data_IF_114115624617
#
_entry.id   IF_114115624617
#
_cell.length_a   1.000
_cell.length_b   1.000
_cell.length_c   1.000
_cell.angle_alpha   90.00
_cell.angle_beta   90.00
_cell.angle_gamma   90.00
#
_symmetry.space_group_name_H-M   'P 1'
#
loop_
_entity.id
_entity.type
_entity.pdbx_description
1 polymer ?
#
# COMPACT_ATOMS: atom_id res chain seq x y z
N UNK A 1 -1.00 -15.70 11.30
CA UNK A 1 -2.76 -16.01 10.69
C UNK A 1 -3.90 -15.72 11.74
N UNK A 2 -3.64 -13.94 12.07
CA UNK A 2 -4.91 -13.29 12.52
C UNK A 2 -6.18 -13.08 11.71
N UNK A 3 -7.11 -14.06 11.87
CA UNK A 3 -8.78 -13.23 11.11
C UNK A 3 -8.68 -12.40 11.71
N UNK A 4 -9.45 -11.18 11.58
CA UNK A 4 -10.28 -10.50 12.77
C UNK A 4 -11.75 -10.80 13.21
N UNK A 5 -11.30 -11.29 14.24
CA UNK A 5 -12.93 -11.97 15.14
C UNK A 5 -13.37 -10.35 16.01
N UNK A 6 -14.99 -10.11 15.06
CA UNK A 6 -15.15 -8.91 15.64
C UNK A 6 -15.86 -8.80 17.37
N UNK A 7 -14.67 -8.23 18.09
CA UNK A 7 -15.17 -7.42 19.25
C UNK A 7 -14.81 -7.00 20.28
N UNK A 8 -14.75 -5.44 20.22
CA UNK A 8 -14.15 -4.29 20.72
C UNK A 8 -12.51 -4.05 20.58
N UNK A 9 -12.04 -2.88 19.80
CA UNK A 9 -11.37 -1.75 19.95
C UNK A 9 -9.90 -2.47 20.00
N UNK A 10 -9.17 -3.07 18.92
CA UNK A 10 -7.91 -2.32 18.45
C UNK A 10 -7.57 -2.10 17.48
N UNK A 11 -6.98 -1.16 16.80
CA UNK A 11 -6.11 -1.30 15.35
C UNK A 11 -4.77 -1.98 15.86
N UNK A 12 -4.89 -3.15 15.30
CA UNK A 12 -3.20 -4.48 15.24
C UNK A 12 -2.56 -3.65 14.68
N UNK A 13 -1.71 -2.69 14.83
CA UNK A 13 -0.56 -1.96 14.96
C UNK A 13 0.25 -3.15 15.23
N UNK A 14 1.62 -3.82 14.64
CA UNK A 14 2.99 -3.89 15.12
C UNK A 14 3.64 -3.84 13.95
N UNK A 15 4.33 -2.04 13.74
CA UNK A 15 5.65 -2.55 13.92
C UNK A 15 5.64 -0.79 14.60
N UNK A 16 6.81 -1.02 15.16
CA UNK A 16 7.03 -0.19 16.12
C UNK A 16 7.88 1.00 15.85
N UNK A 17 7.03 2.32 15.48
CA UNK A 17 7.50 3.60 16.33
C UNK A 17 5.82 4.91 16.65
N UNK A 18 6.28 5.48 17.65
CA UNK A 18 5.36 6.51 18.00
C UNK A 18 4.63 7.45 16.90
N UNK A 19 3.05 6.84 17.13
CA UNK A 19 2.13 7.88 16.81
C UNK A 19 0.94 6.72 17.14
N UNK A 20 -0.25 7.27 17.92
CA UNK A 20 -1.34 6.20 18.21
C UNK A 20 -1.87 5.93 17.07
N UNK A 21 -3.37 4.90 17.25
CA UNK A 21 -3.69 4.05 16.04
C UNK A 21 -4.58 4.75 15.11
N UNK A 22 -4.05 4.77 13.76
CA UNK A 22 -4.39 5.65 13.20
C UNK A 22 -5.80 5.18 12.21
N UNK A 23 -6.93 6.37 12.63
CA UNK A 23 -7.89 6.29 12.32
C UNK A 23 -7.42 6.63 10.65
N UNK A 24 -7.90 5.84 9.85
CA UNK A 24 -8.32 6.43 8.26
C UNK A 24 -9.05 7.23 8.36
N UNK A 25 -8.57 8.86 8.30
CA UNK A 25 -9.25 9.97 7.80
C UNK A 25 -9.32 10.48 6.19
N UNK A 26 -10.01 11.26 5.47
CA UNK A 26 -9.74 11.23 4.36
C UNK A 26 -9.05 12.52 4.36
N UNK A 27 -8.00 12.51 4.33
CA UNK A 27 -6.92 13.70 4.40
C UNK A 27 -7.46 14.40 2.77
N UNK A 28 -6.75 15.87 3.00
CA UNK A 28 -6.86 16.92 2.02
C UNK A 28 -6.07 16.52 0.34
N UNK A 29 -6.33 17.33 -0.56
CA UNK A 29 -5.62 16.61 -1.71
C UNK A 29 -4.30 17.35 -1.75
N UNK A 30 -3.39 16.80 -2.46
CA UNK A 30 -1.88 17.71 -1.88
C UNK A 30 -1.89 18.83 -2.95
N UNK A 31 -2.58 18.81 -3.82
CA UNK A 31 -2.36 20.18 -4.79
C UNK A 31 -3.03 21.27 -3.99
N UNK A 32 -4.03 20.81 -2.96
CA UNK A 32 -4.62 21.86 -2.72
C UNK A 32 -3.95 22.69 -1.50
N UNK A 33 -3.29 22.39 -1.05
CA UNK A 33 -2.31 22.54 -0.03
C UNK A 33 -0.98 23.27 -0.45
N UNK A 34 -0.38 24.50 0.30
CA UNK A 34 0.47 25.29 0.04
C UNK A 34 2.33 24.22 0.03
N UNK A 35 2.81 24.18 -1.35
CA UNK A 35 4.10 23.54 -1.31
C UNK A 35 5.07 23.36 -0.65
N UNK A 36 5.31 23.97 0.71
CA UNK A 36 6.34 23.70 1.82
C UNK A 36 4.83 22.61 2.54
N UNK A 37 4.03 22.43 2.75
CA UNK A 37 3.46 21.35 3.51
C UNK A 37 2.97 20.34 2.67
N UNK A 38 3.33 19.99 1.27
CA UNK A 38 3.18 18.87 0.19
C UNK A 38 4.11 17.70 0.67
N UNK A 39 5.03 17.76 0.83
CA UNK A 39 6.03 16.81 1.29
C UNK A 39 5.11 16.19 2.76
N UNK A 40 4.76 17.22 3.33
CA UNK A 40 4.37 16.93 4.90
C UNK A 40 3.12 15.19 4.80
N UNK A 41 2.24 16.11 4.15
CA UNK A 41 0.64 15.14 3.53
C UNK A 41 1.11 14.23 2.80
N UNK A 42 1.96 14.61 2.04
CA UNK A 42 2.31 12.76 0.80
C UNK A 42 2.78 11.93 1.65
N UNK A 43 3.88 11.95 2.83
CA UNK A 43 4.29 11.16 3.83
C UNK A 43 3.15 10.87 4.60
N UNK A 44 1.93 11.37 5.09
CA UNK A 44 0.64 11.19 5.64
C UNK A 44 0.18 10.45 5.23
N UNK A 45 0.17 10.77 3.63
CA UNK A 45 -0.45 9.53 2.89
C UNK A 45 0.02 7.94 2.78
N UNK A 46 1.29 8.09 2.18
CA UNK A 46 2.18 6.97 2.07
C UNK A 46 1.53 6.15 3.89
N UNK A 47 1.90 6.29 4.56
CA UNK A 47 1.59 5.87 5.91
C UNK A 47 0.05 5.55 6.75
N UNK A 48 -0.58 6.11 5.78
CA UNK A 48 -1.83 5.74 5.76
C UNK A 48 -2.61 4.75 4.62
N UNK A 49 -2.14 4.55 3.57
CA UNK A 49 -1.73 3.47 2.65
C UNK A 49 -0.97 2.10 3.47
N UNK A 50 -0.61 2.01 4.64
CA UNK A 50 -0.19 1.06 5.51
C UNK A 50 -0.85 0.38 6.13
N UNK A 51 -2.70 0.70 6.07
CA UNK A 51 -3.36 0.29 6.72
C UNK A 51 -4.01 -1.04 5.88
N UNK A 52 -4.10 -1.81 6.16
CA UNK A 52 -4.59 -3.00 5.31
C UNK A 52 -6.26 -3.65 5.64
N UNK A 53 -6.38 -3.85 4.66
CA UNK A 53 -8.16 -3.94 4.78
C UNK A 53 -8.46 -5.65 3.85
N UNK A 54 -9.43 -5.89 4.66
CA UNK A 54 -9.60 -7.77 4.50
C UNK A 54 -10.78 -7.60 3.30
N UNK A 55 -10.35 -7.87 2.27
CA UNK A 55 -11.35 -8.61 1.19
C UNK A 55 -11.80 -9.77 0.97
N UNK A 56 -11.27 -10.64 1.64
CA UNK A 56 -11.30 -12.48 2.08
C UNK A 56 -12.30 -12.47 2.74
N UNK A 57 -12.17 -11.82 4.16
CA UNK A 57 -12.89 -12.75 4.83
C UNK A 57 -14.37 -11.96 5.35
N UNK A 58 -14.37 -10.68 5.18
CA UNK A 58 -15.29 -9.54 5.07
C UNK A 58 -15.39 -8.60 3.81
N UNK A 59 -16.07 -9.44 2.67
CA UNK A 59 -15.76 -7.73 1.28
C UNK A 59 -16.42 -6.90 1.47
N UNK A 60 -17.26 -6.76 1.93
CA UNK A 60 -18.48 -5.43 2.57
C UNK A 60 -18.24 -4.93 3.35
N UNK A 61 -16.96 -5.08 4.42
CA UNK A 61 -16.71 -4.28 5.33
C UNK A 61 -15.90 -3.00 5.08
N UNK A 62 -15.84 -2.11 5.53
CA UNK A 62 -14.72 -0.47 5.65
C UNK A 62 -15.02 -0.03 4.54
N UNK A 63 -16.15 -0.39 3.49
CA UNK A 63 -16.24 0.01 2.06
C UNK A 63 -15.91 2.10 1.72
N UNK A 64 -16.08 2.57 2.74
CA UNK A 64 -15.56 3.86 2.50
C UNK A 64 -14.41 3.98 2.54
N UNK A 65 -13.91 3.18 3.69
CA UNK A 65 -12.04 3.55 4.07
C UNK A 65 -11.20 2.84 2.97
N UNK A 66 -11.63 1.44 2.36
CA UNK A 66 -11.45 0.92 1.12
C UNK A 66 -11.47 2.17 -0.32
N UNK A 67 -12.23 2.88 -0.31
CA UNK A 67 -12.74 3.82 -1.32
C UNK A 67 -11.37 4.82 -0.75
N UNK A 68 -11.04 5.29 0.27
CA UNK A 68 -10.14 6.48 0.76
C UNK A 68 -8.87 6.02 0.28
N UNK A 69 -8.39 4.56 0.62
CA UNK A 69 -7.22 4.03 0.36
C UNK A 69 -6.95 3.83 -1.25
N UNK A 70 -7.63 3.81 -1.81
CA UNK A 70 -7.85 3.78 -3.48
C UNK A 70 -7.84 5.12 -3.93
N UNK A 71 -8.35 5.89 -3.51
CA UNK A 71 -8.06 7.24 -4.04
C UNK A 71 -6.82 7.96 -3.64
N UNK A 72 -5.94 8.02 -2.48
CA UNK A 72 -5.26 8.05 -1.99
C UNK A 72 -4.43 7.67 -2.60
N UNK A 73 -3.85 6.64 -3.45
CA UNK A 73 -2.90 5.57 -3.72
C UNK A 73 -2.91 6.25 -4.75
N UNK A 74 -4.15 6.69 -5.78
CA UNK A 74 -4.61 7.06 -6.96
C UNK A 74 -3.78 8.21 -7.28
N UNK A 75 -4.34 9.22 -5.92
CA UNK A 75 -3.56 10.03 -6.18
C UNK A 75 -2.13 10.67 -6.09
N UNK A 76 -1.21 9.45 -5.16
CA UNK A 76 -0.22 9.74 -5.02
C UNK A 76 0.47 9.28 -6.36
N UNK A 77 -0.14 7.78 -7.16
CA UNK A 77 0.67 7.95 -8.66
C UNK A 77 0.71 9.01 -9.66
N UNK A 78 -0.81 9.88 -10.16
CA UNK A 78 -0.84 10.99 -9.73
C UNK A 78 0.42 12.06 -9.92
N UNK A 79 0.48 12.01 -8.97
CA UNK A 79 1.61 13.12 -7.87
C UNK A 79 2.69 12.79 -8.29
N UNK A 80 3.77 11.75 -8.02
CA UNK A 80 4.87 11.54 -8.79
C UNK A 80 5.25 10.91 -10.02
N UNK A 81 4.14 11.37 -10.81
CA UNK A 81 4.26 10.92 -12.43
C UNK A 81 4.19 12.61 -13.44
N UNK A 82 3.64 13.51 -12.48
CA UNK A 82 3.73 14.64 -12.93
C UNK A 82 4.33 15.90 -12.34
N UNK A 83 4.52 15.85 -11.26
CA UNK A 83 5.30 16.67 -10.26
C UNK A 83 6.84 16.03 -10.69
N UNK A 84 7.52 17.35 -10.54
CA UNK A 84 9.39 17.25 -10.57
C UNK A 84 9.95 17.39 -9.18
N UNK A 85 11.21 16.80 -8.83
CA UNK A 85 11.69 17.10 -7.78
C UNK A 85 10.95 16.87 -5.99
N UNK A 86 9.85 15.85 -6.64
CA UNK A 86 8.90 15.50 -5.00
C UNK A 86 9.45 14.35 -4.30
N UNK A 87 10.24 13.70 -5.23
CA UNK A 87 11.08 12.35 -4.28
C UNK A 87 12.16 12.93 -4.25
N UNK A 88 12.55 13.13 -2.50
CA UNK A 88 13.04 13.78 -1.39
C UNK A 88 13.93 12.69 -0.76
N UNK A 89 15.12 12.90 0.04
CA UNK A 89 15.24 11.99 0.72
C UNK A 89 14.30 11.11 1.74
N UNK A 90 13.38 12.29 2.90
CA UNK A 90 12.47 11.59 3.47
C UNK A 90 11.46 10.60 2.72
N UNK A 91 11.41 10.69 1.40
CA UNK A 91 10.56 9.76 0.97
C UNK A 91 10.71 8.58 1.03
N UNK A 92 11.69 8.33 0.61
CA UNK A 92 12.46 6.49 -0.20
C UNK A 92 12.27 5.96 1.74
N UNK A 93 12.16 6.10 2.61
CA UNK A 93 11.89 4.96 3.58
C UNK A 93 10.34 4.94 3.43
N UNK A 94 9.86 5.94 3.29
CA UNK A 94 8.12 5.48 4.05
C UNK A 94 7.61 4.99 2.33
N UNK A 95 8.07 5.23 1.19
CA UNK A 95 7.60 4.16 0.20
C UNK A 95 8.20 2.90 0.10
N UNK A 96 9.15 2.62 0.54
CA UNK A 96 10.02 1.32 0.59
C UNK A 96 9.16 0.32 2.10
N UNK A 97 8.61 0.96 3.34
CA UNK A 97 7.80 0.65 4.30
C UNK A 97 6.68 0.62 3.52
N UNK A 98 5.88 1.51 3.04
CA UNK A 98 4.73 0.98 2.60
C UNK A 98 4.00 0.26 1.51
N UNK A 99 5.40 -0.20 0.54
CA UNK A 99 5.17 -1.13 -0.30
C UNK A 99 5.41 -2.41 0.43
N UNK A 100 6.71 -2.29 1.26
CA UNK A 100 6.51 -3.69 1.73
C UNK A 100 5.29 -4.40 2.91
N UNK A 101 4.84 -3.39 3.63
CA UNK A 101 3.82 -3.74 4.27
C UNK A 101 2.56 -4.33 3.65
N UNK A 102 2.28 -3.70 2.40
CA UNK A 102 1.39 -4.20 1.41
C UNK A 102 1.48 -5.40 0.59
N UNK A 103 2.91 -5.84 0.26
CA UNK A 103 3.00 -6.35 -0.81
C UNK A 103 3.46 -8.30 -0.10
N UNK A 104 4.37 -7.64 0.62
CA UNK A 104 5.36 -9.03 1.69
C UNK A 104 4.52 -9.35 2.71
N UNK A 105 3.22 -10.78 1.97
CA UNK A 105 2.50 -11.14 2.96
C UNK A 105 2.62 -13.02 2.08
N UNK A 106 1.97 -13.38 3.04
CA UNK A 106 2.31 -15.10 2.89
C UNK A 106 0.90 -15.69 2.07
N UNK A 107 0.86 -15.99 0.93
CA UNK A 107 0.11 -16.40 -0.05
C UNK A 107 -0.49 -16.96 0.35
N UNK A 108 -2.04 -16.95 0.00
CA UNK A 108 -3.20 -18.09 0.41
C UNK A 108 -2.48 -19.62 -0.52
N UNK A 109 -2.48 -20.61 0.23
CA UNK A 109 -2.96 -21.74 -0.42
C UNK A 109 -3.35 -22.15 -1.78
N UNK A 110 -2.86 -23.04 -2.87
CA UNK A 110 -2.78 -23.06 -3.96
C UNK A 110 -4.69 -23.47 -3.94
N UNK A 111 -5.72 -23.39 -4.79
CA UNK A 111 -6.53 -23.55 -4.76
C UNK A 111 -7.04 -25.05 -5.67
N UNK A 112 -5.63 -24.97 -6.75
CA UNK A 112 -5.54 -26.26 -7.22
C UNK A 112 -5.23 -27.58 -6.80
N UNK A 113 -5.97 -28.80 -7.36
CA UNK A 113 -5.64 -29.68 -7.06
C UNK A 113 -3.64 -29.75 -7.27
N UNK A 114 -3.70 -31.31 -6.41
CA UNK A 114 -2.15 -31.53 -6.42
C UNK A 114 -1.90 -32.77 -6.69
N UNK A 115 -1.57 -33.57 -7.48
CA UNK A 115 -1.46 -35.21 -7.83
C UNK A 115 -0.96 -35.61 -8.92
N UNK A 116 -0.99 -36.81 -9.18
CA UNK A 116 -0.88 -37.30 -10.53
C UNK A 116 -1.56 -37.30 -11.71
N UNK A 117 -2.64 -36.98 -11.56
CA UNK A 117 -4.03 -36.62 -12.68
C UNK A 117 -4.06 -34.67 -12.77
N UNK A 118 -2.94 -34.10 -12.43
CA UNK A 118 -3.21 -32.54 -12.30
C UNK A 118 -2.60 -32.26 -13.84
N UNK A 119 -3.56 -31.57 -14.60
CA UNK A 119 -2.80 -30.65 -15.63
C UNK A 119 -2.99 -29.21 -15.50
N UNK A 120 -1.82 -28.85 -15.40
CA UNK A 120 -1.79 -27.15 -15.12
C UNK A 120 -2.33 -26.52 -16.52
N UNK A 121 -2.28 -26.81 -17.45
CA UNK A 121 -2.94 -26.06 -18.80
C UNK A 121 -4.70 -26.09 -18.09
N UNK A 122 -5.28 -26.78 -17.42
CA UNK A 122 -6.46 -26.50 -17.21
C UNK A 122 -7.26 -25.94 -15.77
N UNK A 123 -5.72 -25.70 -15.26
CA UNK A 123 -5.78 -24.94 -13.95
C UNK A 123 -6.68 -23.47 -14.11
N UNK A 124 -7.80 -23.31 -13.08
CA UNK A 124 -8.39 -21.94 -13.01
C UNK A 124 -7.79 -21.04 -12.36
N UNK A 125 -7.63 -19.95 -12.99
CA UNK A 125 -7.13 -18.63 -12.24
C UNK A 125 -7.44 -18.11 -11.24
N UNK A 126 -6.60 -18.40 -10.22
CA UNK A 126 -6.92 -17.59 -9.01
C UNK A 126 -6.77 -16.23 -8.74
N UNK A 127 -8.14 -15.19 -8.69
CA UNK A 127 -7.22 -13.51 -8.77
C UNK A 127 -7.16 -13.12 -7.41
N UNK A 128 -6.51 -12.34 -7.38
CA UNK A 128 -6.39 -11.49 -5.96
C UNK A 128 -7.38 -10.58 -5.31
N UNK A 129 -8.01 -11.34 -4.16
CA UNK A 129 -9.63 -10.03 -4.18
C UNK A 129 -8.60 -8.72 -4.10
N UNK A 130 -7.97 -8.41 -2.62
CA UNK A 130 -7.39 -7.12 -2.42
C UNK A 130 -6.34 -6.70 -4.27
N UNK A 131 -6.56 -6.85 -4.95
CA UNK A 131 -5.88 -6.26 -6.67
C UNK A 131 -6.63 -5.30 -6.43
N UNK A 132 -7.91 -4.32 -6.05
CA UNK A 132 -8.47 -2.94 -6.77
C UNK A 132 -6.92 -1.77 -5.73
N UNK A 133 -6.54 -2.58 -4.56
CA UNK A 133 -4.88 -1.93 -3.66
C UNK A 133 -4.39 -2.06 -4.12
N UNK A 134 -3.71 -3.19 -4.77
CA UNK A 134 -2.22 -4.10 -4.62
C UNK A 134 -1.98 -3.50 -6.07
N UNK A 135 -3.03 -3.05 -7.26
CA UNK A 135 -2.86 -2.79 -8.47
C UNK A 135 -1.74 -1.21 -8.36
N UNK A 136 -2.56 -0.80 -7.60
CA UNK A 136 -2.29 0.81 -7.57
C UNK A 136 -1.06 0.45 -6.59
N UNK A 137 -0.78 0.02 -5.58
CA UNK A 137 0.71 0.13 -4.91
C UNK A 137 1.86 -0.24 -5.89
N UNK A 138 1.52 -1.51 -6.82
CA UNK A 138 2.39 -1.34 -7.87
C UNK A 138 2.93 -0.71 -8.75
N UNK A 139 1.82 -0.23 -9.39
CA UNK A 139 1.71 0.95 -10.29
C UNK A 139 2.32 2.40 -9.49
N UNK A 140 2.15 2.39 -8.21
CA UNK A 140 3.45 3.63 -7.63
C UNK A 140 4.59 3.37 -7.26
N UNK A 141 4.76 2.52 -7.12
CA UNK A 141 6.05 1.56 -6.69
C UNK A 141 7.07 1.72 -8.31
N UNK A 142 6.15 1.30 -9.73
CA UNK A 142 7.31 1.28 -10.39
C UNK A 142 7.35 2.82 -10.99
N UNK A 143 6.73 3.88 -10.90
CA UNK A 143 6.55 5.35 -11.39
C UNK A 143 7.31 5.87 -10.17
N UNK A 144 7.84 5.05 -8.94
CA UNK A 144 8.92 5.72 -8.17
C UNK A 144 10.24 5.73 -8.68
N UNK A 145 10.60 4.39 -8.97
CA UNK A 145 11.59 3.63 -9.74
C UNK A 145 11.76 4.43 -11.02
N UNK A 146 11.05 4.46 -11.91
CA UNK A 146 11.07 5.14 -13.22
C UNK A 146 11.72 6.92 -12.94
N UNK A 147 11.03 7.34 -12.26
CA UNK A 147 11.21 9.09 -12.13
C UNK A 147 12.39 9.36 -12.30
N UNK A 148 12.47 10.07 -13.19
CA UNK A 148 13.77 10.92 -13.52
C UNK A 148 14.56 11.37 -12.06
N UNK A 149 14.00 11.96 -10.84
CA UNK A 149 14.41 11.84 -9.72
C UNK A 149 14.99 11.11 -8.64
N UNK A 150 14.66 9.49 -9.43
CA UNK A 150 15.10 8.72 -8.33
C UNK A 150 16.52 8.65 -8.27
N UNK A 151 17.01 8.36 -7.75
CA UNK A 151 18.45 8.16 -6.88
C UNK A 151 18.55 7.06 -6.60
N UNK A 152 19.74 5.66 -7.17
CA UNK A 152 19.66 4.65 -6.81
C UNK A 152 20.46 4.24 -4.88
N UNK A 153 21.79 5.63 -5.27
CA UNK A 153 22.52 5.60 -4.35
C UNK A 153 21.72 5.83 -3.20
N UNK A 154 20.77 6.45 -2.38
CA UNK A 154 19.58 6.70 -1.62
C UNK A 154 19.44 5.25 -1.00
N UNK A 155 18.45 4.25 -2.20
CA UNK A 155 18.55 3.17 -0.93
C UNK A 155 19.29 2.27 -0.21
N UNK A 156 20.47 2.77 -1.08
CA UNK A 156 22.17 1.56 -0.41
C UNK A 156 22.19 1.69 1.00
N UNK A 157 22.08 3.51 1.50
CA UNK A 157 22.51 3.54 2.41
C UNK A 157 20.70 3.15 3.57
N UNK A 158 19.72 2.63 2.91
CA UNK A 158 18.50 2.15 3.76
C UNK A 158 18.24 0.45 4.39
N UNK A 159 19.35 -0.19 3.88
CA UNK A 159 19.95 -1.58 3.34
C UNK A 159 21.32 -2.02 5.01
N UNK A 160 21.94 -0.66 5.33
CA UNK A 160 23.23 -0.56 6.30
C UNK A 160 22.93 -0.62 7.03
#
# INVERSE_FOLDING_TARGET
>A
MLTCNKAGGRMVVDAANSNGPFQPVALLHIRDVPPPEQEKLFIQKLRQCCVLFDFVSDPLSDLKWKEVKRAALSEMVEYITHNRNVITEPIYPEVVHMFAVNMFRTLPPSSNPTGAEFDPEEDEPTLEAAWPHLQLVYEFFLRFLESPDFQPNILTYLSA
#
